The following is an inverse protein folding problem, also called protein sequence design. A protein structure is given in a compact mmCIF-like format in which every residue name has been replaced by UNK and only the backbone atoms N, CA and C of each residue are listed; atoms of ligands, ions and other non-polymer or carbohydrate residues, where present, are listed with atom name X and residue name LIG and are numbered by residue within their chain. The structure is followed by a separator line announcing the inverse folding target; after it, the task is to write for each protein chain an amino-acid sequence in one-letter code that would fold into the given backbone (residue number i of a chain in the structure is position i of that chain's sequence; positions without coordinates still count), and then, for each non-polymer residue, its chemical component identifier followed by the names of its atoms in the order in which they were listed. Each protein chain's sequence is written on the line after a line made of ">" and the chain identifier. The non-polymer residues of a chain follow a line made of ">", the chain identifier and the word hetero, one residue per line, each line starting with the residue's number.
data_IF_829415833986
#
_entry.id   IF_829415833986
#
_cell.length_a   1.000
_cell.length_b   1.000
_cell.length_c   1.000
_cell.angle_alpha   90.00
_cell.angle_beta   90.00
_cell.angle_gamma   90.00
#
_symmetry.space_group_name_H-M   'P 1'
#
loop_
_entity.id
_entity.type
_entity.pdbx_description
1 polymer ?
#
# COMPACT_ATOMS: atom_id res chain seq x y z
N UNK A 1 8.93 -4.76 -8.45
CA UNK A 1 8.70 -4.30 -6.78
C UNK A 1 9.21 -5.44 -5.86
N UNK A 2 10.78 -4.66 -6.14
CA UNK A 2 11.68 -5.43 -6.03
C UNK A 2 13.34 -5.23 -4.75
N UNK A 3 13.06 -4.07 -4.33
CA UNK A 3 14.03 -2.90 -4.02
C UNK A 3 14.51 -4.01 -2.29
N UNK A 4 13.73 -4.71 -1.79
CA UNK A 4 13.77 -5.76 -0.45
C UNK A 4 14.13 -6.93 -0.90
N UNK A 5 14.35 -7.60 -1.64
CA UNK A 5 14.85 -9.30 -1.68
C UNK A 5 16.78 -9.30 -1.90
N UNK A 6 17.19 -8.13 -2.07
CA UNK A 6 19.13 -7.92 -2.17
C UNK A 6 19.19 -7.25 -0.79
N UNK A 7 18.84 -6.96 0.06
CA UNK A 7 19.23 -6.97 1.51
C UNK A 7 19.34 -8.23 2.56
N UNK A 8 18.85 -9.30 2.06
CA UNK A 8 18.44 -10.41 3.19
C UNK A 8 20.02 -11.16 2.88
N UNK A 9 20.56 -12.02 4.25
CA UNK A 9 21.60 -13.23 3.67
C UNK A 9 21.42 -14.11 2.70
N UNK A 10 22.04 -13.90 1.90
CA UNK A 10 21.77 -15.05 0.26
C UNK A 10 21.46 -16.64 0.84
N UNK A 11 22.76 -17.03 2.01
CA UNK A 11 22.43 -18.30 2.65
C UNK A 11 21.11 -18.52 3.38
N UNK A 12 20.48 -17.63 3.55
CA UNK A 12 19.24 -17.73 4.81
C UNK A 12 18.30 -17.60 3.60
N UNK A 13 18.53 -16.36 2.65
CA UNK A 13 17.37 -16.19 1.81
C UNK A 13 17.05 -17.24 0.28
N UNK A 14 17.95 -17.93 -0.05
CA UNK A 14 18.18 -18.69 -1.08
C UNK A 14 18.45 -19.76 -0.91
N UNK A 15 18.88 -20.08 0.21
CA UNK A 15 19.03 -21.97 0.38
C UNK A 15 17.93 -22.88 -0.16
N UNK A 16 18.48 -23.75 -1.26
CA UNK A 16 17.45 -24.84 -0.98
C UNK A 16 16.87 -25.88 0.29
N UNK A 17 16.10 -26.48 0.72
CA UNK A 17 16.03 -27.64 1.71
C UNK A 17 16.66 -28.81 1.00
N UNK A 18 16.71 -30.34 1.66
CA UNK A 18 16.58 -31.28 1.37
C UNK A 18 15.46 -31.78 0.73
N UNK A 19 14.38 -30.94 1.22
CA UNK A 19 12.81 -31.43 1.01
C UNK A 19 12.34 -30.33 -0.20
N UNK A 20 12.94 -29.20 -0.55
CA UNK A 20 13.23 -28.60 -1.76
C UNK A 20 14.12 -28.93 -2.44
N UNK A 21 15.72 -30.11 -2.59
CA UNK A 21 15.83 -30.37 -3.36
C UNK A 21 14.77 -32.08 -4.33
N UNK A 22 14.22 -32.33 -3.14
CA UNK A 22 13.61 -33.92 -3.58
C UNK A 22 12.48 -33.62 -4.59
N UNK A 23 11.76 -32.20 -4.30
CA UNK A 23 10.57 -32.00 -4.78
C UNK A 23 10.93 -31.47 -6.01
N UNK A 24 11.90 -30.60 -6.11
CA UNK A 24 12.77 -29.82 -7.65
C UNK A 24 13.06 -31.36 -8.76
N UNK A 25 13.78 -32.32 -8.10
CA UNK A 25 13.94 -33.46 -8.46
C UNK A 25 13.00 -34.20 -9.14
N UNK A 26 12.00 -34.23 -8.76
CA UNK A 26 10.31 -34.59 -9.25
C UNK A 26 9.85 -33.90 -10.90
N UNK A 27 10.25 -32.78 -11.06
CA UNK A 27 9.87 -32.00 -11.84
C UNK A 27 10.75 -32.28 -12.97
N UNK A 28 10.28 -31.69 -14.35
CA UNK A 28 11.40 -31.69 -15.56
C UNK A 28 12.89 -30.86 -15.44
N UNK A 29 13.81 -31.17 -15.78
CA UNK A 29 15.14 -30.80 -15.99
C UNK A 29 14.74 -28.99 -16.47
N UNK A 30 13.94 -28.97 -17.74
CA UNK A 30 13.56 -27.72 -18.24
C UNK A 30 12.77 -26.61 -17.59
N UNK A 31 12.22 -27.30 -15.98
CA UNK A 31 11.92 -26.26 -15.65
C UNK A 31 12.02 -26.19 -14.46
N UNK A 32 13.15 -26.77 -13.94
CA UNK A 32 13.82 -26.82 -12.69
C UNK A 32 14.86 -25.48 -11.68
N UNK A 33 15.44 -24.64 -12.62
CA UNK A 33 15.87 -23.64 -12.60
C UNK A 33 14.60 -22.21 -12.41
N UNK A 34 13.45 -22.35 -12.88
CA UNK A 34 12.41 -21.42 -13.02
C UNK A 34 11.73 -21.77 -11.98
N UNK A 35 11.48 -23.31 -11.58
CA UNK A 35 10.91 -23.51 -10.16
C UNK A 35 11.30 -23.60 -9.01
N UNK A 36 12.73 -23.67 -9.02
CA UNK A 36 13.56 -23.42 -7.85
C UNK A 36 13.79 -21.84 -7.34
N UNK A 37 13.60 -20.86 -8.16
CA UNK A 37 13.82 -19.44 -8.60
C UNK A 37 12.33 -19.27 -7.68
N UNK A 38 11.65 -19.41 -8.45
CA UNK A 38 10.02 -19.03 -7.92
C UNK A 38 9.49 -19.47 -6.93
N UNK A 39 9.97 -20.81 -6.25
CA UNK A 39 9.55 -21.24 -4.78
C UNK A 39 10.45 -20.39 -3.52
N UNK A 40 11.88 -19.80 -4.12
CA UNK A 40 12.72 -19.03 -3.28
C UNK A 40 11.53 -17.56 -2.90
N UNK A 41 11.36 -17.43 -4.02
CA UNK A 41 10.85 -15.81 -4.07
C UNK A 41 9.60 -15.86 -3.31
N UNK A 42 8.79 -16.56 -3.83
CA UNK A 42 7.59 -16.98 -2.82
C UNK A 42 7.49 -17.37 -1.08
N UNK A 43 8.47 -17.79 -1.14
CA UNK A 43 8.87 -17.94 0.36
C UNK A 43 9.27 -16.39 0.96
N UNK A 44 9.91 -15.63 -0.04
CA UNK A 44 10.39 -14.12 0.71
C UNK A 44 9.25 -13.04 0.43
N UNK A 45 8.58 -13.38 -0.48
CA UNK A 45 7.80 -12.22 -0.67
C UNK A 45 5.79 -12.56 -0.77
N UNK A 46 5.75 -13.95 -0.78
CA UNK A 46 4.47 -13.87 -0.40
C UNK A 46 3.97 -14.13 -2.01
N UNK A 47 4.12 -14.00 -2.88
CA UNK A 47 3.88 -13.98 -4.29
C UNK A 47 4.97 -14.35 -5.21
N UNK A 48 4.52 -15.18 -6.54
CA UNK A 48 5.22 -15.62 -7.59
C UNK A 48 5.67 -14.21 -8.43
N UNK A 49 6.68 -14.13 -8.92
CA UNK A 49 7.28 -13.11 -9.64
C UNK A 49 6.70 -13.23 -11.34
N UNK A 50 6.27 -12.16 -11.68
CA UNK A 50 5.80 -12.37 -13.20
C UNK A 50 7.12 -11.73 -13.94
N UNK A 51 8.13 -11.09 -13.55
CA UNK A 51 9.29 -10.69 -14.10
C UNK A 51 10.52 -11.06 -13.59
N UNK A 52 11.28 -12.26 -14.35
CA UNK A 52 12.77 -12.33 -13.84
C UNK A 52 13.49 -11.38 -13.61
N UNK A 53 13.26 -10.09 -13.86
CA UNK A 53 14.25 -8.77 -13.64
C UNK A 53 13.97 -8.51 -12.51
N UNK A 54 12.82 -8.75 -11.52
CA UNK A 54 12.92 -9.08 -10.25
C UNK A 54 13.89 -10.19 -9.47
N UNK A 55 14.41 -10.69 -10.16
CA UNK A 55 15.80 -11.67 -9.64
C UNK A 55 17.15 -11.21 -10.21
N UNK A 56 17.99 -10.51 -8.73
CA UNK A 56 18.97 -9.82 -9.29
C UNK A 56 20.17 -11.79 -9.79
N UNK A 57 21.30 -11.04 -9.83
CA UNK A 57 22.17 -11.84 -10.49
C UNK A 57 22.48 -12.93 -9.52
N UNK A 58 22.66 -12.18 -8.18
CA UNK A 58 23.62 -13.07 -7.24
C UNK A 58 22.73 -14.39 -6.66
N UNK A 59 21.47 -14.22 -6.58
CA UNK A 59 20.47 -14.95 -5.90
C UNK A 59 20.43 -15.90 -7.23
N UNK A 60 20.16 -15.62 -8.58
CA UNK A 60 20.38 -16.72 -9.56
C UNK A 60 21.50 -17.38 -9.50
N UNK A 61 22.58 -16.86 -9.45
CA UNK A 61 23.88 -17.85 -9.46
C UNK A 61 24.29 -18.87 -7.84
N UNK A 62 23.52 -18.56 -7.49
CA UNK A 62 23.50 -18.96 -6.24
C UNK A 62 22.12 -20.28 -6.22
N UNK A 63 21.41 -20.23 -6.67
CA UNK A 63 20.67 -21.26 -7.00
C UNK A 63 21.10 -22.35 -8.15
N UNK A 64 22.08 -21.57 -9.47
CA UNK A 64 22.26 -22.50 -10.38
C UNK A 64 23.39 -23.45 -10.11
N UNK A 65 24.05 -22.64 -8.40
CA UNK A 65 25.26 -23.77 -7.98
C UNK A 65 24.43 -24.77 -7.12
N UNK A 66 23.80 -24.56 -6.26
CA UNK A 66 22.46 -25.72 -5.49
C UNK A 66 22.21 -26.98 -6.83
N UNK A 67 21.74 -26.37 -8.15
CA UNK A 67 21.00 -27.50 -8.47
C UNK A 67 22.29 -27.94 -9.38
N UNK A 68 23.73 -27.80 -10.01
CA UNK A 68 24.85 -28.03 -10.52
C UNK A 68 23.88 -27.66 -11.81
N UNK A 69 23.41 -26.63 -12.06
CA UNK A 69 23.16 -26.10 -13.47
C UNK A 69 24.23 -24.63 -14.49
N UNK A 70 24.32 -25.27 -15.93
CA UNK A 70 25.28 -24.52 -16.46
C UNK A 70 24.89 -22.83 -16.36
N UNK A 71 26.06 -22.13 -16.38
CA UNK A 71 25.53 -20.43 -16.37
C UNK A 71 24.73 -20.68 -17.74
N UNK A 72 24.56 -21.15 -18.83
CA UNK A 72 23.62 -20.90 -20.01
C UNK A 72 22.46 -21.27 -19.82
N UNK A 73 22.01 -22.08 -18.41
CA UNK A 73 20.79 -22.54 -18.79
C UNK A 73 20.00 -20.65 -18.41
N UNK A 74 18.64 -20.17 -18.67
CA UNK A 74 18.11 -19.12 -18.81
C UNK A 74 17.21 -19.49 -18.40
N UNK A 75 16.43 -17.96 -17.27
CA UNK A 75 14.44 -18.45 -17.14
C UNK A 75 14.15 -17.61 -18.33
N UNK A 76 13.31 -18.73 -19.08
CA UNK A 76 12.63 -18.04 -20.36
C UNK A 76 11.46 -18.39 -20.16
N UNK A 77 10.52 -18.96 -19.37
CA UNK A 77 9.38 -18.92 -19.39
C UNK A 77 8.63 -17.21 -19.16
N UNK A 78 7.59 -16.91 -19.57
CA UNK A 78 6.58 -15.83 -19.23
C UNK A 78 5.52 -16.55 -18.11
N UNK A 79 5.48 -16.09 -17.10
CA UNK A 79 4.65 -16.17 -15.83
C UNK A 79 3.33 -16.98 -16.76
N UNK A 80 2.57 -16.52 -17.45
CA UNK A 80 1.55 -16.34 -17.99
C UNK A 80 1.17 -17.86 -18.80
N UNK A 81 2.39 -18.55 -18.96
CA UNK A 81 2.65 -19.66 -19.57
C UNK A 81 2.00 -21.13 -19.30
N UNK A 82 1.17 -22.50 -19.36
CA UNK A 82 0.64 -23.03 -19.35
C UNK A 82 1.66 -24.12 -18.31
N UNK A 83 3.07 -23.95 -18.69
CA UNK A 83 4.06 -25.00 -17.94
C UNK A 83 4.50 -24.26 -16.61
N UNK A 84 4.75 -22.74 -16.83
CA UNK A 84 4.73 -22.39 -15.65
C UNK A 84 3.67 -21.71 -14.72
N UNK A 85 2.26 -22.12 -15.06
CA UNK A 85 1.18 -22.40 -14.00
C UNK A 85 1.37 -23.58 -13.36
N UNK A 86 1.58 -24.93 -14.27
CA UNK A 86 1.87 -26.32 -13.72
C UNK A 86 2.96 -26.37 -12.53
N UNK A 87 4.00 -25.54 -12.62
CA UNK A 87 5.20 -25.74 -11.91
C UNK A 87 4.87 -25.18 -10.58
N UNK A 88 4.20 -23.86 -10.78
CA UNK A 88 3.31 -22.78 -9.44
C UNK A 88 2.55 -23.44 -8.60
N UNK A 89 1.85 -24.34 -9.51
CA UNK A 89 0.66 -24.85 -9.14
C UNK A 89 1.42 -26.15 -7.81
N UNK A 90 2.29 -26.85 -8.31
CA UNK A 90 3.38 -27.84 -7.59
C UNK A 90 3.87 -26.99 -6.30
N UNK A 91 4.24 -25.76 -6.66
CA UNK A 91 4.99 -25.26 -5.34
C UNK A 91 4.34 -25.17 -4.33
N UNK A 92 2.90 -24.32 -4.89
CA UNK A 92 1.53 -24.47 -3.19
C UNK A 92 1.71 -25.82 -2.88
N UNK A 93 1.49 -26.70 -3.69
CA UNK A 93 1.59 -27.93 -2.66
C UNK A 93 2.67 -28.30 -1.61
N UNK A 94 3.70 -28.70 -2.31
CA UNK A 94 4.96 -28.44 -1.61
C UNK A 94 5.29 -27.68 -0.20
N UNK A 95 4.81 -26.51 -0.52
CA UNK A 95 4.53 -25.33 0.76
C UNK A 95 3.64 -25.92 1.55
N UNK A 96 2.35 -26.46 1.21
CA UNK A 96 1.24 -26.65 2.03
C UNK A 96 0.27 -25.16 2.00
N UNK A 97 0.39 -24.49 0.77
CA UNK A 97 -0.05 -23.30 1.27
C UNK A 97 -1.57 -23.55 0.87
N UNK A 98 -2.75 -22.81 1.67
CA UNK A 98 -4.24 -23.22 1.86
C UNK A 98 -4.56 -21.99 0.95
N UNK A 99 -6.08 -22.43 0.37
CA UNK A 99 -6.76 -21.10 0.24
C UNK A 99 -7.25 -20.17 1.13
N UNK A 100 -7.29 -18.48 0.51
CA UNK A 100 -7.90 -17.99 1.36
C UNK A 100 -9.61 -18.46 2.06
N UNK A 101 -9.78 -18.49 2.80
CA UNK A 101 -10.91 -18.44 3.36
C UNK A 101 -11.61 -17.28 3.86
N UNK A 102 -13.49 -16.82 3.93
CA UNK A 102 -13.67 -15.56 3.85
C UNK A 102 -13.72 -15.30 5.78
N UNK A 103 -12.86 -15.96 6.21
CA UNK A 103 -12.50 -15.18 7.60
C UNK A 103 -11.12 -15.10 6.95
N UNK A 104 -10.22 -15.29 6.76
CA UNK A 104 -8.88 -15.04 6.36
C UNK A 104 -8.77 -13.26 5.74
N UNK A 105 -9.92 -13.35 4.55
CA UNK A 105 -9.89 -12.22 4.11
C UNK A 105 -10.74 -11.16 5.09
N UNK A 106 -11.61 -11.56 5.32
CA UNK A 106 -11.67 -10.33 6.67
C UNK A 106 -10.84 -10.63 7.93
N UNK A 107 -9.67 -10.93 8.12
CA UNK A 107 -8.59 -10.50 8.74
C UNK A 107 -7.68 -9.39 8.04
N UNK A 108 -7.77 -10.27 6.99
CA UNK A 108 -6.81 -9.20 6.20
C UNK A 108 -7.11 -8.15 6.11
N UNK A 109 -8.40 -7.59 5.54
CA UNK A 109 -9.43 -6.22 5.81
C UNK A 109 -8.81 -5.13 6.93
N UNK A 110 -9.21 -6.40 8.42
CA UNK A 110 -8.96 -5.40 9.36
C UNK A 110 -7.45 -5.31 9.14
N UNK A 111 -6.40 -6.21 9.48
CA UNK A 111 -4.87 -5.79 9.51
C UNK A 111 -4.67 -4.37 8.07
N UNK A 112 -5.46 -4.45 7.28
CA UNK A 112 -5.13 -3.50 6.57
C UNK A 112 -5.59 -2.11 7.07
N UNK A 113 -6.76 -2.22 7.26
CA UNK A 113 -7.42 -0.86 8.78
C UNK A 113 -6.88 -0.65 9.19
N UNK A 114 -6.53 -1.47 10.07
CA UNK A 114 -5.77 -1.25 11.72
C UNK A 114 -4.40 -0.70 11.44
N UNK A 115 -3.70 -1.46 10.86
CA UNK A 115 -2.17 -1.49 10.85
C UNK A 115 -1.33 -0.85 9.88
N UNK A 116 -2.05 -0.95 8.56
CA UNK A 116 -1.19 0.15 7.31
C UNK A 116 -2.38 1.34 6.84
N UNK A 117 -3.53 1.41 6.96
CA UNK A 117 -4.32 2.41 6.08
C UNK A 117 -3.60 3.74 7.33
N UNK A 118 -3.40 3.72 8.90
CA UNK A 118 -3.09 4.68 9.65
C UNK A 118 -1.83 5.52 9.33
N UNK A 119 -1.15 4.76 8.46
CA UNK A 119 0.57 4.71 8.23
C UNK A 119 0.56 5.24 6.85
N UNK A 120 -0.30 5.76 6.37
CA UNK A 120 -0.58 6.72 4.83
C UNK A 120 0.71 6.13 3.79
N UNK A 121 0.51 4.22 3.69
CA UNK A 121 1.77 4.00 2.65
C UNK A 121 1.21 4.46 1.47
N UNK A 122 2.35 4.22 0.47
CA UNK A 122 1.87 4.12 -0.88
C UNK A 122 1.02 2.85 -1.67
N UNK A 123 0.17 3.04 -2.30
CA UNK A 123 0.15 1.70 -2.70
C UNK A 123 0.47 0.39 -3.15
N UNK A 124 2.12 0.37 -3.92
CA UNK A 124 2.50 -0.61 -3.83
C UNK A 124 2.87 -1.26 -2.31
N UNK A 125 3.65 -0.62 -1.64
CA UNK A 125 3.63 -0.71 -0.24
C UNK A 125 2.83 -1.48 0.79
N UNK A 126 1.65 -1.05 0.37
CA UNK A 126 0.11 -1.79 1.07
C UNK A 126 0.33 -3.11 -0.07
N UNK A 127 0.37 -3.47 -1.00
CA UNK A 127 0.28 -4.77 -1.38
C UNK A 127 1.21 -5.68 -1.15
N UNK A 128 2.40 -5.32 -0.92
CA UNK A 128 3.51 -6.05 -0.63
C UNK A 128 3.29 -6.36 1.04
N UNK A 129 3.04 -5.51 1.99
CA UNK A 129 2.69 -6.13 3.25
C UNK A 129 1.12 -6.67 3.61
N UNK A 130 0.73 -6.77 2.25
CA UNK A 130 -0.60 -8.23 2.38
C UNK A 130 0.06 -8.67 1.44
N UNK A 131 0.76 -9.46 1.09
CA UNK A 131 1.61 -10.54 0.74
C UNK A 131 2.58 -10.84 1.54
N UNK A 132 3.32 -10.30 2.08
CA UNK A 132 3.73 -10.97 3.62
C UNK A 132 2.85 -11.41 4.48
N UNK A 133 1.76 -10.59 4.79
CA UNK A 133 0.57 -11.09 5.83
C UNK A 133 0.22 -12.58 5.30
N UNK A 134 0.05 -12.45 4.34
CA UNK A 134 -0.48 -13.53 3.33
C UNK A 134 0.26 -14.81 3.62
N UNK A 135 1.99 -14.68 3.37
CA UNK A 135 2.85 -15.39 3.86
C UNK A 135 2.65 -16.36 4.99
N UNK A 136 2.95 -15.48 6.19
CA UNK A 136 2.77 -15.51 7.36
C UNK A 136 1.82 -16.14 7.99
N UNK A 137 1.00 -16.31 7.34
CA UNK A 137 -0.90 -17.21 7.18
C UNK A 137 0.02 -18.22 7.02
N UNK A 138 0.15 -18.76 5.93
CA UNK A 138 0.44 -20.06 4.75
C UNK A 138 -0.80 -20.04 4.03
N UNK A 139 -1.08 -18.78 3.76
CA UNK A 139 -1.89 -18.70 2.22
C UNK A 139 -1.21 -18.47 1.17
N UNK A 140 -1.79 -19.42 0.33
CA UNK A 140 -1.82 -18.99 -1.35
C UNK A 140 -2.05 -17.53 -1.60
N UNK A 141 -0.93 -17.02 -2.67
CA UNK A 141 -0.92 -15.69 -2.87
C UNK A 141 -2.30 -14.98 -3.44
N UNK A 142 -3.20 -14.30 -3.21
CA UNK A 142 -4.26 -13.96 -3.79
C UNK A 142 -3.64 -13.32 -5.31
N UNK A 143 -4.80 -13.22 -6.23
CA UNK A 143 -4.45 -12.51 -7.58
C UNK A 143 -4.12 -11.18 -6.90
N UNK A 144 -3.16 -10.27 -7.87
CA UNK A 144 -2.68 -8.98 -7.51
C UNK A 144 -4.19 -8.06 -8.35
N UNK A 145 -4.62 -8.65 -8.87
CA UNK A 145 -6.08 -7.34 -9.08
C UNK A 145 -6.94 -7.92 -8.36
N UNK A 146 -7.44 -8.89 -7.89
CA UNK A 146 -8.38 -8.83 -6.65
C UNK A 146 -7.73 -8.14 -5.19
N UNK A 147 -6.74 -8.80 -4.91
CA UNK A 147 -6.23 -7.79 -3.75
C UNK A 147 -5.84 -6.27 -3.89
N UNK A 148 -5.95 -5.79 -4.76
CA UNK A 148 -5.50 -4.26 -5.40
C UNK A 148 -6.69 -3.60 -5.12
N UNK A 149 -7.88 -4.59 -5.35
CA UNK A 149 -9.02 -4.11 -5.73
C UNK A 149 -9.87 -3.98 -4.25
N UNK A 150 -9.20 -4.98 -3.62
CA UNK A 150 -9.53 -5.36 -1.89
C UNK A 150 -9.01 -4.13 -1.39
N UNK A 151 -7.54 -3.88 -1.19
CA UNK A 151 -7.02 -2.60 -0.59
C UNK A 151 -7.66 -1.27 -0.77
N UNK A 152 -7.74 -1.25 -2.22
CA UNK A 152 -8.50 0.23 -2.91
C UNK A 152 -10.14 0.60 -1.86
N UNK A 153 -10.91 -0.55 -1.63
CA UNK A 153 -12.04 -0.37 -1.14
C UNK A 153 -11.59 -0.41 0.17
N UNK A 154 -10.62 -1.01 1.01
CA UNK A 154 -10.89 -1.08 2.17
C UNK A 154 -9.95 0.52 2.73
N UNK A 155 -9.18 0.83 2.08
CA UNK A 155 -8.79 2.63 1.96
C UNK A 155 -9.25 3.27 2.53
N UNK A 156 -10.67 3.36 0.78
CA UNK A 156 -11.78 4.14 0.95
C UNK A 156 -12.37 3.86 2.02
N UNK A 157 -13.24 2.93 2.57
CA UNK A 157 -13.73 2.87 4.02
C UNK A 157 -13.01 3.44 5.06
N UNK A 158 -11.96 2.77 5.30
CA UNK A 158 -11.13 3.70 6.37
C UNK A 158 -11.15 4.90 6.56
N UNK A 159 -10.87 5.92 5.15
CA UNK A 159 -11.08 7.39 4.98
C UNK A 159 -12.37 8.19 5.56
N UNK A 160 -13.24 6.78 4.54
CA UNK A 160 -14.43 7.67 5.16
C UNK A 160 -15.27 7.57 6.45
N UNK A 161 -14.51 6.71 7.46
CA UNK A 161 -14.86 6.36 8.67
C UNK A 161 -13.99 7.58 9.38
N UNK A 162 -12.59 7.47 8.90
CA UNK A 162 -11.96 8.48 9.72
C UNK A 162 -12.11 10.05 9.92
N UNK A 163 -13.18 10.60 8.49
CA UNK A 163 -13.24 11.76 7.81
C UNK A 163 -14.26 11.77 8.30
N UNK A 164 -15.16 10.71 8.84
CA UNK A 164 -16.85 11.25 9.22
C UNK A 164 -16.75 10.96 10.85
N UNK A 165 -15.55 10.48 11.51
CA UNK A 165 -15.25 10.57 12.86
C UNK A 165 -14.68 11.75 13.37
N UNK A 166 -13.94 12.64 12.43
CA UNK A 166 -13.42 14.35 12.48
C UNK A 166 -14.97 15.24 12.17
N UNK A 167 -15.46 14.68 11.49
CA UNK A 167 -16.46 15.12 11.14
C UNK A 167 -17.87 15.45 12.69
N UNK A 168 -17.56 14.36 13.10
CA UNK A 168 -18.71 14.00 14.07
C UNK A 168 -18.32 14.77 15.85
N UNK A 169 -16.74 14.65 15.70
CA UNK A 169 -16.10 15.76 16.87
C UNK A 169 -15.85 17.43 16.67
N UNK A 170 -16.95 17.85 15.17
CA UNK A 170 -16.48 19.77 15.40
C UNK A 170 -17.85 20.03 15.81
N UNK A 171 -17.33 21.27 16.52
CA UNK A 171 -18.95 21.98 16.88
C UNK A 171 -19.60 22.31 15.60
N UNK A 172 -21.05 22.17 15.85
CA UNK A 172 -22.17 22.57 14.71
C UNK A 172 -21.93 24.13 14.36
N UNK A 173 -21.30 25.31 15.16
CA UNK A 173 -20.88 26.47 15.36
C UNK A 173 -19.04 26.14 14.36
N UNK A 174 -18.65 25.60 14.48
CA UNK A 174 -17.20 25.19 13.63
C UNK A 174 -17.51 25.19 12.50
N UNK A 175 -18.31 24.23 12.33
CA UNK A 175 -18.96 23.44 10.63
C UNK A 175 -19.56 24.46 9.95
N UNK A 176 -20.35 25.55 10.17
CA UNK A 176 -21.15 26.45 9.97
C UNK A 176 -20.10 27.45 9.51
N UNK A 177 -19.34 27.88 10.19
CA UNK A 177 -18.05 29.22 9.66
C UNK A 177 -17.00 28.19 8.48
N UNK A 178 -16.93 27.30 8.59
CA UNK A 178 -16.14 26.26 7.37
C UNK A 178 -17.19 25.82 6.14
N UNK A 179 -18.39 26.37 6.51
CA UNK A 179 -18.84 26.14 5.11
C UNK A 179 -19.16 27.68 4.60
N UNK A 180 -19.49 28.80 5.12
CA UNK A 180 -19.57 29.74 4.72
C UNK A 180 -17.81 30.31 4.46
N UNK A 181 -16.17 29.71 5.01
CA UNK A 181 -15.77 29.93 4.07
C UNK A 181 -15.01 29.25 3.20
N UNK A 182 -16.23 28.05 2.84
CA UNK A 182 -16.10 27.32 1.46
C UNK A 182 -16.96 27.85 0.26
N UNK A 183 -18.16 27.98 0.81
CA UNK A 183 -18.97 28.59 0.17
C UNK A 183 -18.45 30.30 -0.64
N UNK A 184 -17.63 31.31 0.43
CA UNK A 184 -16.84 32.33 -0.09
C UNK A 184 -15.59 32.35 0.04
N UNK A 185 -15.38 31.76 -1.22
CA UNK A 185 -13.51 30.93 -1.08
C UNK A 185 -12.63 32.33 -1.19
N UNK A 186 -13.27 33.18 -1.91
CA UNK A 186 -12.37 34.63 -1.76
C UNK A 186 -12.50 35.63 -0.84
N UNK A 187 -13.38 35.76 0.34
CA UNK A 187 -13.40 36.03 1.21
C UNK A 187 -12.12 36.06 2.16
N UNK A 188 -12.24 37.40 2.55
CA UNK A 188 -10.95 37.56 3.75
C UNK A 188 -10.80 36.00 4.61
N UNK A 189 -11.53 35.42 5.03
CA UNK A 189 -11.30 34.26 5.43
C UNK A 189 -11.99 32.79 4.58
N UNK A 190 -11.82 33.42 3.25
CA UNK A 190 -12.21 32.01 2.49
C UNK A 190 -11.52 31.06 2.33
N UNK A 191 -11.97 29.96 2.34
CA UNK A 191 -10.66 28.88 1.84
C UNK A 191 -9.60 29.14 1.01
N UNK A 192 -10.33 29.93 0.10
CA UNK A 192 -8.56 29.99 -0.87
C UNK A 192 -7.65 31.23 -0.41
N UNK A 193 -8.05 32.19 0.56
CA UNK A 193 -7.38 33.06 1.14
C UNK A 193 -6.62 32.48 1.85
N UNK A 194 -7.14 31.11 2.59
CA UNK A 194 -6.34 30.63 3.90
C UNK A 194 -5.64 29.85 3.09
N UNK A 195 -5.14 29.18 1.79
CA UNK A 195 -4.33 28.13 1.29
C UNK A 195 -3.61 29.55 0.61
N UNK A 196 -3.48 30.54 0.39
CA UNK A 196 -2.71 31.21 -0.46
C UNK A 196 -1.38 31.85 1.07
N UNK A 197 -0.21 32.01 0.06
CA UNK A 197 0.46 32.41 0.93
C UNK A 197 0.38 34.21 1.49
N UNK A 198 0.83 34.87 2.24
CA UNK A 198 0.67 36.68 2.18
C UNK A 198 1.32 37.57 1.85
N UNK A 199 1.77 37.19 0.87
CA UNK A 199 3.03 37.88 0.30
C UNK A 199 3.84 38.66 0.84
N UNK A 200 4.29 39.93 0.42
CA UNK A 200 5.58 40.66 1.05
C UNK A 200 5.13 41.69 2.28
N UNK A 201 5.16 41.25 2.90
CA UNK A 201 5.34 42.33 4.92
C UNK A 201 4.97 43.54 4.61
N UNK A 202 3.41 43.57 4.18
CA UNK A 202 3.54 45.00 4.01
C UNK A 202 2.17 45.44 5.27
N UNK A 203 1.90 46.24 5.81
CA UNK A 203 0.65 46.48 6.89
C UNK A 203 -0.66 45.81 6.45
N UNK A 204 -1.21 46.15 5.51
CA UNK A 204 -2.63 45.39 4.69
C UNK A 204 -2.26 43.85 5.09
N UNK A 205 -0.79 43.19 4.33
CA UNK A 205 -0.70 41.73 4.16
C UNK A 205 -1.09 41.16 5.83
N UNK A 206 0.13 41.95 6.89
CA UNK A 206 -0.05 41.33 8.41
C UNK A 206 -1.46 41.51 8.66
N UNK A 207 -2.20 42.54 8.80
CA UNK A 207 -3.78 42.85 9.33
C UNK A 207 -4.41 41.25 8.31
N UNK A 208 -4.36 41.19 6.69
CA UNK A 208 -4.78 39.99 6.30
C UNK A 208 -4.42 39.52 6.87
N UNK A 209 -3.36 38.54 7.18
CA UNK A 209 -2.60 37.16 8.21
C UNK A 209 -3.35 37.31 9.40
N UNK A 210 -3.21 38.17 9.91
CA UNK A 210 -4.13 38.28 11.29
C UNK A 210 -5.34 38.09 11.53
N UNK A 211 -6.14 38.73 10.68
CA UNK A 211 -7.94 38.03 10.35
C UNK A 211 -7.79 36.33 10.14
N UNK A 212 -6.67 35.86 9.28
CA UNK A 212 -6.79 34.16 8.74
C UNK A 212 -6.37 33.44 10.48
N UNK A 213 -5.48 34.17 10.74
CA UNK A 213 -5.09 33.78 11.84
C UNK A 213 -5.91 33.29 13.06
N UNK A 214 -6.47 33.99 13.50
CA UNK A 214 -7.14 34.55 14.50
C UNK A 214 -8.40 33.52 13.83
N UNK A 215 -9.35 33.53 12.68
CA UNK A 215 -10.55 32.82 11.85
C UNK A 215 -10.11 31.33 12.34
N UNK A 216 -8.68 30.44 11.63
CA UNK A 216 -7.77 29.63 12.13
C UNK A 216 -7.93 29.03 13.53
N UNK A 217 -7.41 29.88 14.90
CA UNK A 217 -7.60 29.53 16.31
C UNK A 217 -9.14 29.40 16.92
N UNK A 218 -9.91 30.26 16.46
CA UNK A 218 -11.52 30.14 16.75
C UNK A 218 -12.04 28.49 15.81
N UNK A 219 -11.40 27.94 15.33
CA UNK A 219 -12.31 26.94 14.73
C UNK A 219 -12.10 26.00 15.89
N UNK A 220 -11.21 25.90 17.03
CA UNK A 220 -10.60 24.69 17.53
C UNK A 220 -11.26 23.60 17.45
N UNK A 221 -10.24 23.62 16.18
CA UNK A 221 -10.37 22.29 15.60
C UNK A 221 -9.75 20.76 16.64
N UNK A 222 -9.88 19.72 16.50
CA UNK A 222 -10.18 18.80 17.64
C UNK A 222 -8.46 17.82 17.22
N UNK A 223 -7.57 18.56 17.39
CA UNK A 223 -5.64 18.19 17.03
C UNK A 223 -5.70 16.82 17.67
N UNK A 224 -6.28 15.83 18.84
CA UNK A 224 -6.16 14.76 19.11
C UNK A 224 -6.27 14.14 18.31
N UNK A 225 -7.56 13.98 17.18
CA UNK A 225 -7.40 13.11 16.30
C UNK A 225 -7.16 12.56 15.09
N UNK A 226 -6.05 13.49 14.88
CA UNK A 226 -4.87 13.60 14.50
C UNK A 226 -3.08 12.91 14.77
N UNK A 227 -3.60 12.30 16.00
CA UNK A 227 -2.26 11.86 16.61
C UNK A 227 -2.57 10.43 16.48
N UNK A 228 -3.90 9.89 15.72
CA UNK A 228 -3.70 8.09 15.55
C UNK A 228 -3.41 7.78 14.64
N UNK A 229 -3.02 9.07 13.62
CA UNK A 229 -2.38 8.63 11.94
C UNK A 229 -0.83 8.87 11.86
N UNK A 230 -0.54 8.99 10.80
CA UNK A 230 1.26 8.88 10.66
C UNK A 230 1.29 10.36 9.82
N UNK A 231 2.25 10.87 9.61
CA UNK A 231 2.53 12.03 9.28
C UNK A 231 2.31 12.31 7.14
N UNK A 232 2.44 10.85 6.55
CA UNK A 232 2.02 10.85 5.52
C UNK A 232 0.87 10.98 4.85
N UNK A 233 -0.24 10.20 5.62
CA UNK A 233 -1.67 10.44 5.39
C UNK A 233 -1.79 11.96 5.60
N UNK A 234 -1.54 12.11 6.25
CA UNK A 234 -2.35 13.76 6.86
C UNK A 234 -1.73 14.53 4.93
N UNK A 235 -0.28 14.58 4.88
CA UNK A 235 0.37 15.06 3.51
C UNK A 235 -0.69 14.52 2.41
N UNK A 236 -0.74 13.28 2.63
CA UNK A 236 -1.77 12.76 1.29
C UNK A 236 -3.39 13.80 1.20
N UNK A 237 -3.64 13.85 2.40
CA UNK A 237 -5.14 14.42 2.45
C UNK A 237 -4.78 15.78 1.94
N UNK A 238 -3.88 16.46 2.71
CA UNK A 238 -3.57 18.22 2.29
C UNK A 238 -3.25 18.44 0.66
N UNK A 239 -2.55 17.79 -0.11
CA UNK A 239 -2.15 17.35 -1.44
C UNK A 239 -3.76 16.96 -2.01
N UNK A 240 -4.89 16.71 -1.56
CA UNK A 240 -5.83 16.23 -1.87
C UNK A 240 -6.50 17.70 -2.46
N UNK A 241 -6.61 18.19 -1.12
CA UNK A 241 -7.47 19.59 -0.86
C UNK A 241 -6.80 20.69 -1.43
N UNK A 242 -5.56 21.05 -2.00
CA UNK A 242 -4.76 21.28 -2.74
C UNK A 242 -5.40 21.50 -3.79
N UNK A 243 -5.41 19.81 -4.07
CA UNK A 243 -5.61 19.95 -5.98
C UNK A 243 -7.43 19.84 -6.33
N UNK A 244 -8.16 20.00 -5.46
CA UNK A 244 -9.27 20.25 -5.44
C UNK A 244 -9.74 21.58 -5.42
N UNK A 245 -10.61 22.02 -6.51
CA UNK A 245 -11.36 23.30 -6.57
C UNK A 245 -12.18 23.52 -5.30
N UNK A 246 -12.23 24.74 -4.54
CA UNK A 246 -12.94 25.03 -2.95
C UNK A 246 -14.56 24.37 -3.47
N UNK A 247 -15.31 24.66 -4.63
CA UNK A 247 -16.89 24.05 -5.07
C UNK A 247 -16.62 22.47 -4.55
N UNK A 248 -15.25 21.84 -4.77
CA UNK A 248 -15.40 20.23 -4.72
C UNK A 248 -15.07 20.01 -3.56
N UNK A 249 -14.30 20.44 -2.54
CA UNK A 249 -14.49 20.42 -1.22
C UNK A 249 -15.41 20.26 -0.77
N UNK A 250 -16.68 21.45 -0.94
CA UNK A 250 -18.00 21.79 -0.24
C UNK A 250 -18.87 19.72 -0.36
N UNK A 251 -18.60 20.06 -1.68
CA UNK A 251 -19.37 18.33 -1.97
C UNK A 251 -18.77 17.05 -1.69
N UNK A 252 -17.79 17.03 -1.21
CA UNK A 252 -17.32 15.79 0.10
C UNK A 252 -17.82 15.77 0.96
N UNK A 253 -18.11 17.36 1.94
CA UNK A 253 -18.61 17.11 2.94
C UNK A 253 -20.25 17.21 3.40
N UNK A 254 -20.73 17.60 1.85
CA UNK A 254 -22.07 17.10 1.67
C UNK A 254 -22.54 16.29 1.28
N UNK A 255 -21.94 14.92 0.71
CA UNK A 255 -22.27 13.16 0.03
C UNK A 255 -21.93 12.36 0.94
N UNK A 256 -22.00 12.57 2.62
CA UNK A 256 -21.75 12.02 3.20
C UNK A 256 -23.42 11.51 3.80
N UNK A 257 -23.96 10.78 2.74
CA UNK A 257 -25.20 10.33 2.72
C UNK A 257 -25.86 9.41 1.52
#
# INVERSE_FOLDING_TARGET
>A
MGNNIHQVNLSQAWSLSYSDMEFLSSLSLSVRLEAAVQLKFICLTGYFTSSWEDIGYEELSYIRAQLDCSAAECLQREYSERTARRYRTAIIRHLGLRHMKPNDRQCLIDFVKTNLCPKGMASSALIENCFLWCRDHQLQPPAFRGLNRLIRSTRREFLEGFLKRIADQLPKETTAQMEVSLAEPDAPTGFSRLKDDIGAATLDNILAAMKRLQFAHNLQLPAQVLKHVDPPLIEQLVRRVVQKRPRKCAAIVLNID
#
